data_IF_782191231878
#
_entry.id   IF_782191231878
#
_cell.length_a   1.000
_cell.length_b   1.000
_cell.length_c   1.000
_cell.angle_alpha   90.00
_cell.angle_beta   90.00
_cell.angle_gamma   90.00
#
_symmetry.space_group_name_H-M   'P 1'
#
loop_
_entity.id
_entity.type
_entity.pdbx_description
1 polymer ?
#
# COMPACT_ATOMS: atom_id res chain seq x y z
N UNK A 1 -13.85 45.57 29.29
CA UNK A 1 -14.57 43.78 29.18
C UNK A 1 -14.41 43.32 27.58
N UNK A 2 -13.73 41.92 27.68
CA UNK A 2 -13.01 41.50 26.62
C UNK A 2 -13.91 40.17 26.53
N UNK A 3 -14.56 39.70 25.39
CA UNK A 3 -15.27 38.26 25.08
C UNK A 3 -15.44 38.93 23.57
N UNK A 4 -14.20 37.98 22.67
CA UNK A 4 -14.60 36.86 22.09
C UNK A 4 -15.75 36.28 21.27
N UNK A 5 -15.96 36.20 20.31
CA UNK A 5 -16.46 35.00 19.81
C UNK A 5 -16.25 34.53 18.65
N UNK A 6 -15.03 33.50 17.88
CA UNK A 6 -15.35 32.40 16.97
C UNK A 6 -15.18 32.39 15.40
N UNK A 7 -14.07 32.59 14.98
CA UNK A 7 -13.73 32.56 13.58
C UNK A 7 -14.25 31.20 13.43
N UNK A 8 -15.18 30.39 12.40
CA UNK A 8 -15.35 29.45 12.14
C UNK A 8 -14.61 29.17 10.59
N UNK A 9 -13.29 28.39 10.83
CA UNK A 9 -12.63 28.23 9.31
C UNK A 9 -13.23 26.56 9.43
N UNK A 10 -13.66 26.76 7.87
CA UNK A 10 -14.54 25.41 7.52
C UNK A 10 -13.47 24.37 7.17
N UNK A 11 -12.93 23.26 7.23
CA UNK A 11 -11.99 22.33 6.81
C UNK A 11 -12.67 22.27 5.25
N UNK A 12 -11.97 22.69 4.79
CA UNK A 12 -12.25 22.00 2.91
C UNK A 12 -10.55 20.88 2.83
N UNK A 13 -11.31 19.78 3.01
CA UNK A 13 -10.44 18.26 2.83
C UNK A 13 -10.65 18.47 0.97
N UNK A 14 -9.53 19.82 0.89
CA UNK A 14 -9.56 19.81 -0.80
C UNK A 14 -8.32 18.33 -1.32
N UNK A 15 -8.85 17.17 -1.95
CA UNK A 15 -7.88 16.05 -2.39
C UNK A 15 -7.44 16.64 -3.71
N UNK A 16 -6.00 17.45 -3.51
CA UNK A 16 -5.37 17.44 -4.20
C UNK A 16 -4.17 16.82 -4.75
N UNK A 17 -3.38 15.81 -5.51
CA UNK A 17 -2.27 14.96 -5.40
C UNK A 17 -1.00 15.90 -4.72
N UNK A 18 -0.92 15.79 -3.43
CA UNK A 18 0.28 16.26 -3.21
C UNK A 18 1.44 15.10 -3.34
N UNK A 19 2.64 14.79 -4.01
CA UNK A 19 3.80 14.47 -3.43
C UNK A 19 3.99 14.67 -2.30
N UNK A 20 3.81 13.60 -1.55
CA UNK A 20 4.37 14.06 0.18
C UNK A 20 5.01 14.29 0.54
N UNK A 21 5.77 15.25 0.76
CA UNK A 21 7.06 15.60 1.51
C UNK A 21 7.00 14.67 2.50
N UNK A 22 8.10 14.50 2.71
CA UNK A 22 8.18 13.40 3.61
C UNK A 22 7.56 14.30 5.22
N UNK A 23 6.58 13.56 6.03
CA UNK A 23 5.79 14.18 7.17
C UNK A 23 6.94 14.14 8.04
N UNK A 24 7.08 15.33 8.67
CA UNK A 24 7.95 15.67 9.90
C UNK A 24 7.80 14.56 11.11
N UNK A 25 8.59 14.18 12.22
CA UNK A 25 8.11 13.34 12.78
C UNK A 25 7.74 13.87 14.06
N UNK A 26 8.19 14.75 13.78
CA UNK A 26 8.32 15.80 15.36
C UNK A 26 6.71 16.96 15.43
N UNK A 27 6.10 17.48 14.09
CA UNK A 27 4.85 17.96 13.86
C UNK A 27 4.21 16.85 14.31
N UNK A 28 4.04 15.56 14.01
CA UNK A 28 3.06 14.39 14.11
C UNK A 28 2.96 13.95 15.79
N UNK A 29 4.08 14.19 16.55
CA UNK A 29 4.48 13.94 17.74
C UNK A 29 3.70 14.88 18.52
N UNK A 30 3.61 16.08 17.92
CA UNK A 30 2.75 17.15 18.43
C UNK A 30 1.13 17.17 18.19
N UNK A 31 1.26 16.48 17.06
CA UNK A 31 -0.42 16.29 17.02
C UNK A 31 -1.11 15.55 18.01
N UNK A 32 0.14 14.17 18.39
CA UNK A 32 -0.61 13.82 19.51
C UNK A 32 -0.74 13.77 20.85
N UNK A 33 -0.01 14.85 21.22
CA UNK A 33 -0.34 15.15 22.33
C UNK A 33 -1.39 15.88 22.81
N UNK A 34 -2.12 16.50 21.80
CA UNK A 34 -3.25 17.56 21.88
C UNK A 34 -4.76 16.43 21.40
N UNK A 35 -4.63 15.13 20.40
CA UNK A 35 -5.67 14.57 19.95
C UNK A 35 -6.14 13.85 20.86
N UNK A 36 -7.67 13.81 20.62
CA UNK A 36 -8.65 12.60 20.96
C UNK A 36 -8.16 11.13 20.93
N UNK A 37 -8.55 10.35 22.11
CA UNK A 37 -8.28 9.15 22.05
C UNK A 37 -8.03 8.21 20.78
N UNK A 38 -9.03 8.38 20.19
CA UNK A 38 -9.68 7.84 18.78
C UNK A 38 -8.68 8.28 17.83
N UNK A 39 -8.37 9.39 17.87
CA UNK A 39 -7.03 9.69 17.13
C UNK A 39 -5.60 9.23 17.09
N UNK A 40 -5.23 8.82 17.80
CA UNK A 40 -3.82 8.22 18.42
C UNK A 40 -3.56 7.44 17.73
N UNK A 41 -4.18 6.35 18.00
CA UNK A 41 -3.73 5.42 16.86
C UNK A 41 -3.14 5.69 15.22
N UNK A 42 -4.24 6.31 14.91
CA UNK A 42 -3.58 6.26 13.12
C UNK A 42 -2.56 7.42 13.04
N UNK A 43 -2.49 8.44 14.26
CA UNK A 43 -1.15 9.15 14.15
C UNK A 43 -0.03 8.31 14.76
N UNK A 44 0.07 7.55 15.56
CA UNK A 44 1.36 6.59 16.14
C UNK A 44 1.59 5.54 15.01
N UNK A 45 0.64 5.16 13.50
CA UNK A 45 1.41 4.46 12.81
C UNK A 45 1.44 5.47 11.68
N UNK A 46 1.19 6.50 11.63
CA UNK A 46 1.94 7.28 10.91
C UNK A 46 3.29 7.65 11.08
N UNK A 47 3.22 7.90 12.57
CA UNK A 47 4.81 8.08 13.23
C UNK A 47 5.57 7.09 12.89
N UNK A 48 5.11 6.03 13.12
CA UNK A 48 5.77 4.04 13.09
C UNK A 48 6.10 4.11 11.75
N UNK A 49 5.48 4.60 10.68
CA UNK A 49 5.21 4.58 9.53
C UNK A 49 6.65 5.30 8.40
N UNK A 50 6.92 6.93 9.41
CA UNK A 50 7.95 7.49 8.78
C UNK A 50 9.40 6.66 9.35
N UNK A 51 9.24 6.09 10.64
CA UNK A 51 10.92 5.01 10.77
C UNK A 51 10.77 3.84 9.86
N UNK A 52 9.65 3.17 9.57
CA UNK A 52 9.72 2.01 8.64
C UNK A 52 10.32 2.50 7.51
N UNK A 53 11.26 3.90 7.09
CA UNK A 53 12.12 3.76 5.98
C UNK A 53 13.48 3.84 6.21
N UNK A 54 13.86 2.54 7.56
CA UNK A 54 14.91 2.54 7.83
C UNK A 54 16.34 1.91 7.11
N UNK A 55 15.42 0.86 6.32
CA UNK A 55 16.10 0.57 4.96
C UNK A 55 16.94 1.32 4.36
N UNK A 56 16.31 2.89 4.51
CA UNK A 56 17.09 3.94 3.58
C UNK A 56 18.33 4.69 3.96
N UNK A 57 18.36 4.10 5.43
CA UNK A 57 19.35 4.51 6.48
C UNK A 57 20.78 3.74 6.33
N UNK A 58 21.75 4.84 5.72
CA UNK A 58 23.25 4.06 5.54
C UNK A 58 23.89 4.38 7.19
N UNK A 59 23.53 5.05 7.91
CA UNK A 59 24.22 4.68 8.94
C UNK A 59 23.21 4.00 9.96
N UNK A 60 24.64 3.13 10.32
CA UNK A 60 23.90 1.77 11.56
C UNK A 60 23.31 2.50 12.45
N UNK A 61 23.62 3.63 13.31
CA UNK A 61 23.82 4.18 14.61
C UNK A 61 21.86 4.62 14.26
N UNK A 62 21.43 5.35 13.09
CA UNK A 62 20.86 6.15 13.04
C UNK A 62 19.77 5.40 12.52
N UNK A 63 20.16 4.26 11.87
CA UNK A 63 18.91 2.87 11.53
C UNK A 63 18.58 2.21 12.62
N UNK A 64 19.32 1.76 13.90
CA UNK A 64 18.75 1.53 15.15
C UNK A 64 18.18 2.32 15.82
N UNK A 65 18.19 3.86 16.01
CA UNK A 65 17.41 4.55 16.48
C UNK A 65 16.16 4.44 15.81
N UNK A 66 15.67 4.66 14.22
CA UNK A 66 14.70 4.53 13.62
C UNK A 66 13.94 3.14 13.88
N UNK A 67 14.79 1.97 13.76
CA UNK A 67 14.27 0.24 14.40
C UNK A 67 13.62 0.65 15.66
N UNK A 68 14.08 1.20 16.44
CA UNK A 68 13.27 0.81 17.69
C UNK A 68 12.27 1.92 17.93
N UNK A 69 12.55 3.67 17.36
CA UNK A 69 10.86 4.15 17.24
C UNK A 69 9.66 3.54 16.38
N UNK A 70 10.39 3.33 15.57
CA UNK A 70 9.30 1.76 14.59
C UNK A 70 8.56 0.88 15.47
N UNK A 71 9.41 0.62 16.11
CA UNK A 71 9.18 -0.60 17.11
C UNK A 71 7.79 0.28 18.17
N UNK A 72 8.46 0.90 19.07
CA UNK A 72 7.69 1.55 19.82
C UNK A 72 6.63 2.47 19.66
N UNK A 73 6.35 3.11 18.58
CA UNK A 73 5.39 3.64 18.15
C UNK A 73 4.07 3.01 17.59
N UNK A 74 5.26 1.76 17.05
CA UNK A 74 3.59 0.87 16.40
C UNK A 74 3.27 -0.13 17.56
N UNK A 75 3.93 -0.38 18.84
CA UNK A 75 3.18 -0.76 20.28
C UNK A 75 1.93 0.26 20.46
N UNK A 76 2.15 1.50 20.47
CA UNK A 76 1.55 2.66 21.11
C UNK A 76 0.45 2.58 20.10
N UNK A 77 0.70 2.54 18.73
CA UNK A 77 -1.07 2.38 17.95
C UNK A 77 -1.83 1.25 18.33
N UNK A 78 -0.98 -0.21 18.62
CA UNK A 78 -1.88 -1.46 18.85
C UNK A 78 -2.56 -1.22 20.34
N UNK A 79 -1.76 -0.64 21.28
CA UNK A 79 -2.74 -0.42 22.44
C UNK A 79 -3.89 0.29 22.05
N UNK A 80 -3.93 1.79 21.62
CA UNK A 80 -4.97 2.22 21.20
C UNK A 80 -5.73 1.20 20.11
N UNK A 81 -5.70 0.80 18.98
CA UNK A 81 -6.38 -0.05 18.15
C UNK A 81 -6.73 -1.27 18.63
N UNK A 82 -6.16 -1.96 19.52
CA UNK A 82 -6.81 -3.26 20.33
C UNK A 82 -8.08 -2.66 21.68
N UNK A 83 -7.82 -1.68 22.55
CA UNK A 83 -8.83 -0.68 23.02
C UNK A 83 -10.16 -0.64 22.19
N UNK A 84 -10.16 -0.52 20.51
CA UNK A 84 -11.33 -0.10 20.41
C UNK A 84 -12.02 -1.24 18.99
N UNK A 85 -11.36 -2.35 19.12
CA UNK A 85 -11.35 -3.71 18.28
C UNK A 85 -11.20 -3.16 16.80
N UNK A 86 -10.32 -2.41 16.65
CA UNK A 86 -9.73 -2.36 14.91
C UNK A 86 -8.71 -3.33 14.50
N UNK A 87 -9.51 -4.57 13.74
CA UNK A 87 -8.40 -5.56 13.76
C UNK A 87 -7.78 -4.69 12.81
N UNK A 88 -8.26 -3.72 11.61
CA UNK A 88 -7.38 -3.08 10.42
C UNK A 88 -5.78 -2.49 10.97
N UNK A 89 -6.14 -2.08 11.77
CA UNK A 89 -5.21 -1.30 12.42
C UNK A 89 -4.22 -1.99 13.61
N UNK A 90 -4.29 -3.04 14.06
CA UNK A 90 -3.69 -4.52 14.44
C UNK A 90 -3.08 -4.67 13.22
N UNK A 91 -3.69 -5.77 12.49
CA UNK A 91 -3.50 -5.87 11.26
C UNK A 91 -1.60 -5.52 10.64
N UNK A 92 -2.13 -3.95 10.11
CA UNK A 92 -1.08 -3.28 9.93
C UNK A 92 -0.11 -3.29 11.26
N UNK A 93 -0.52 -3.01 12.20
CA UNK A 93 0.73 -2.36 13.45
C UNK A 93 1.50 -3.98 13.17
N UNK A 94 0.80 -5.01 13.00
CA UNK A 94 1.94 -6.62 13.18
C UNK A 94 2.61 -7.01 12.25
N UNK A 95 2.05 -6.37 10.93
CA UNK A 95 2.72 -6.25 9.61
C UNK A 95 4.51 -4.99 10.03
N UNK A 96 3.97 -3.84 10.86
CA UNK A 96 5.11 -3.31 10.56
C UNK A 96 6.16 -3.99 11.94
N UNK A 97 6.14 -4.74 12.67
CA UNK A 97 6.14 -5.31 13.86
C UNK A 97 7.03 -6.53 13.22
N UNK A 98 6.57 -7.37 12.45
CA UNK A 98 7.04 -8.28 11.77
C UNK A 98 8.42 -7.84 10.57
N UNK A 99 8.65 -6.60 10.08
CA UNK A 99 9.33 -6.18 9.07
C UNK A 99 10.89 -5.78 10.05
N UNK A 100 10.15 -4.92 10.87
CA UNK A 100 11.17 -4.95 12.04
C UNK A 100 12.14 -5.96 12.68
N UNK A 101 11.48 -6.87 13.26
CA UNK A 101 11.97 -7.74 13.79
C UNK A 101 12.64 -8.95 13.02
N UNK A 102 12.13 -8.87 11.49
CA UNK A 102 13.37 -9.96 10.85
C UNK A 102 14.13 -8.59 10.34
N UNK A 103 14.01 -7.49 10.30
CA UNK A 103 15.49 -6.96 9.85
C UNK A 103 16.44 -6.90 11.00
N UNK A 104 16.35 -7.00 12.34
CA UNK A 104 17.00 -7.02 13.25
C UNK A 104 17.40 -8.65 13.68
N UNK A 105 16.81 -9.66 12.31
CA UNK A 105 16.86 -11.14 13.40
C UNK A 105 16.49 -11.51 13.72
N UNK A 106 15.15 -11.25 14.31
CA UNK A 106 14.58 -11.50 15.73
C UNK A 106 13.43 -12.28 15.21
N UNK A 107 13.43 -13.43 13.90
CA UNK A 107 12.82 -14.38 13.57
C UNK A 107 11.40 -14.81 14.46
N UNK A 108 11.73 -15.25 15.35
CA UNK A 108 10.83 -15.95 16.26
C UNK A 108 9.50 -14.87 16.33
N UNK A 109 9.87 -13.65 16.54
CA UNK A 109 8.98 -12.17 17.07
C UNK A 109 8.28 -12.05 15.66
N UNK A 110 9.61 -12.32 14.54
CA UNK A 110 8.88 -11.27 13.03
C UNK A 110 7.56 -12.67 12.73
N UNK A 111 8.00 -14.34 12.90
CA UNK A 111 7.39 -14.87 12.84
C UNK A 111 5.85 -14.44 13.57
N UNK A 112 5.67 -14.46 14.82
CA UNK A 112 4.45 -14.31 15.37
C UNK A 112 3.76 -13.23 15.67
N UNK A 113 3.88 -12.09 14.80
CA UNK A 113 3.22 -11.04 14.57
C UNK A 113 3.09 -11.67 13.11
N UNK A 114 3.48 -11.43 12.08
CA UNK A 114 3.06 -11.97 10.98
C UNK A 114 1.84 -13.19 10.83
N UNK A 115 1.99 -13.82 11.52
CA UNK A 115 1.03 -14.86 12.09
C UNK A 115 -0.27 -14.34 12.25
N UNK A 116 -0.08 -13.49 13.62
CA UNK A 116 -1.31 -12.84 13.97
C UNK A 116 -2.47 -11.95 12.92
N UNK A 117 -1.25 -11.21 11.88
CA UNK A 117 -1.55 -10.39 10.58
C UNK A 117 -2.45 -11.44 10.11
N UNK A 118 -1.75 -12.73 9.36
CA UNK A 118 -2.58 -13.79 8.53
C UNK A 118 -3.75 -13.85 9.21
N UNK A 119 -3.89 -14.24 10.39
CA UNK A 119 -5.02 -14.44 11.46
C UNK A 119 -6.29 -13.82 10.84
N UNK A 120 -5.80 -12.74 11.06
CA UNK A 120 -6.83 -11.39 10.99
C UNK A 120 -7.09 -10.69 9.65
N UNK A 121 -6.61 -11.02 8.47
CA UNK A 121 -6.92 -11.19 7.58
C UNK A 121 -7.55 -12.79 6.75
N UNK A 122 -7.39 -13.48 7.31
CA UNK A 122 -8.19 -15.08 7.10
C UNK A 122 -9.83 -14.38 7.81
N UNK A 123 -9.70 -13.80 8.50
CA UNK A 123 -10.96 -13.31 9.37
C UNK A 123 -11.92 -12.48 8.86
N UNK A 124 -11.38 -12.07 7.84
CA UNK A 124 -11.96 -10.86 7.30
C UNK A 124 -12.22 -11.12 5.69
N UNK A 125 -11.44 -12.63 5.02
CA UNK A 125 -11.63 -12.90 4.15
C UNK A 125 -10.61 -11.80 3.01
N UNK A 126 -9.62 -11.12 3.57
CA UNK A 126 -8.91 -10.01 2.71
C UNK A 126 -7.72 -10.92 1.91
N UNK A 127 -8.10 -11.36 0.92
CA UNK A 127 -7.26 -12.07 -0.15
C UNK A 127 -6.25 -11.08 -0.36
N UNK A 128 -6.07 -9.78 -0.74
CA UNK A 128 -5.04 -8.85 -0.83
C UNK A 128 -3.74 -9.23 0.30
N UNK A 129 -4.15 -9.36 1.68
CA UNK A 129 -3.49 -9.52 3.01
C UNK A 129 -3.39 -10.62 3.32
N UNK A 130 -3.61 -11.54 3.10
CA UNK A 130 -3.57 -12.92 3.17
C UNK A 130 -2.18 -13.61 1.89
N UNK A 131 -2.31 -13.15 0.88
CA UNK A 131 -1.21 -13.17 0.26
C UNK A 131 0.16 -12.48 0.54
N UNK A 132 0.42 -11.34 1.32
CA UNK A 132 1.47 -10.58 1.59
C UNK A 132 2.04 -10.34 2.74
N UNK A 133 1.11 -11.29 3.55
CA UNK A 133 1.52 -11.92 5.38
C UNK A 133 2.18 -13.21 4.45
N UNK A 134 2.40 -14.05 3.69
CA UNK A 134 2.12 -15.54 3.25
C UNK A 134 3.99 -15.23 2.53
N UNK A 135 4.17 -14.19 1.81
CA UNK A 135 5.38 -13.85 0.79
C UNK A 135 5.82 -12.80 2.58
N UNK A 136 6.31 -12.35 3.56
CA UNK A 136 6.48 -12.05 4.42
C UNK A 136 6.59 -13.09 5.58
N UNK A 137 5.91 -14.11 5.48
CA UNK A 137 6.31 -15.54 6.47
C UNK A 137 7.63 -16.45 5.47
N UNK A 138 7.32 -16.37 4.25
CA UNK A 138 8.13 -17.10 3.15
C UNK A 138 9.80 -16.65 3.37
N UNK A 139 9.71 -15.11 3.46
CA UNK A 139 10.79 -14.31 3.20
C UNK A 139 11.15 -14.74 4.83
N UNK A 140 10.59 -14.69 6.13
CA UNK A 140 11.35 -15.23 7.24
C UNK A 140 11.89 -16.30 7.54
N UNK A 141 11.13 -18.02 6.63
CA UNK A 141 11.17 -19.18 6.97
C UNK A 141 12.50 -19.48 5.74
N UNK A 142 12.55 -18.53 4.15
CA UNK A 142 13.97 -18.59 4.07
C UNK A 142 15.09 -18.24 4.70
N UNK A 143 15.45 -17.09 5.74
CA UNK A 143 16.14 -16.41 6.27
C UNK A 143 16.80 -17.63 7.54
N UNK A 144 15.57 -18.33 7.93
CA UNK A 144 16.01 -19.39 8.89
C UNK A 144 15.97 -20.77 8.21
N UNK A 145 16.39 -20.90 6.74
CA UNK A 145 16.41 -22.00 5.63
C UNK A 145 15.35 -23.02 6.33
N UNK A 146 14.34 -22.68 6.70
CA UNK A 146 13.08 -23.93 6.31
C UNK A 146 12.83 -23.47 4.95
N UNK A 147 13.42 -24.10 4.10
CA UNK A 147 13.09 -23.96 2.53
C UNK A 147 11.53 -24.45 2.07
N UNK A 148 11.15 -25.78 2.98
CA UNK A 148 10.10 -26.34 2.67
C UNK A 148 8.92 -25.80 3.60
N UNK A 149 8.58 -25.02 4.58
CA UNK A 149 8.01 -24.35 4.84
C UNK A 149 7.53 -22.76 3.98
N UNK A 150 8.79 -22.14 3.71
CA UNK A 150 8.71 -21.09 2.42
C UNK A 150 8.50 -21.74 1.53
N UNK A 151 8.57 -22.84 0.79
CA UNK A 151 8.33 -23.33 -0.52
C UNK A 151 6.39 -23.44 -0.45
N UNK A 152 5.98 -23.67 0.48
CA UNK A 152 4.68 -24.08 0.56
C UNK A 152 3.86 -22.48 1.22
N UNK A 153 4.23 -21.60 1.76
CA UNK A 153 3.54 -20.47 2.03
C UNK A 153 3.45 -19.83 0.03
N UNK A 154 4.79 -19.45 -0.54
CA UNK A 154 4.56 -19.30 -1.84
C UNK A 154 3.75 -20.15 -2.81
N UNK A 155 3.56 -21.18 -2.51
CA UNK A 155 2.55 -21.73 -3.31
C UNK A 155 1.20 -21.66 -3.61
N UNK A 156 0.71 -21.43 -1.82
CA UNK A 156 -0.78 -21.03 -1.64
C UNK A 156 -0.68 -19.52 -1.90
N UNK A 157 0.20 -18.32 -1.59
CA UNK A 157 0.50 -17.50 -2.49
C UNK A 157 0.05 -17.05 -4.08
N UNK A 158 0.72 -17.74 -4.48
CA UNK A 158 0.40 -18.02 -6.25
C UNK A 158 -0.53 -18.86 -6.43
N UNK A 159 -1.35 -19.37 -5.70
CA UNK A 159 -2.61 -20.05 -6.08
C UNK A 159 -3.80 -19.04 -5.51
N UNK A 160 -3.67 -17.86 -4.61
CA UNK A 160 -4.70 -16.81 -4.52
C UNK A 160 -4.16 -15.90 -5.32
N UNK A 161 -3.68 -15.87 -5.80
CA UNK A 161 -3.09 -14.44 -6.57
C UNK A 161 -3.41 -14.93 -7.95
N UNK A 162 -3.49 -16.14 -8.50
CA UNK A 162 -3.74 -16.26 -9.81
C UNK A 162 -5.43 -16.46 -9.77
N UNK A 163 -6.01 -17.20 -8.51
CA UNK A 163 -7.45 -17.34 -8.83
C UNK A 163 -7.95 -16.63 -8.16
N UNK A 164 -7.31 -15.07 -7.94
CA UNK A 164 -8.01 -13.80 -7.92
C UNK A 164 -7.98 -12.90 -9.20
N UNK A 165 -7.20 -13.44 -10.08
CA UNK A 165 -6.50 -12.35 -11.24
C UNK A 165 -5.98 -11.43 -10.54
N UNK A 166 -4.89 -11.11 -9.81
CA UNK A 166 -4.17 -10.25 -9.11
C UNK A 166 -2.85 -10.57 -9.86
N UNK A 167 -2.64 -9.67 -11.15
CA UNK A 167 -1.43 -10.44 -11.72
C UNK A 167 0.26 -9.56 -10.94
N UNK A 168 -0.42 -8.24 -10.48
CA UNK A 168 0.79 -7.31 -9.70
C UNK A 168 1.33 -8.42 -8.43
N UNK A 169 0.05 -9.16 -7.78
CA UNK A 169 1.09 -9.74 -6.73
C UNK A 169 1.09 -10.69 -7.10
N UNK A 170 0.70 -11.39 -8.47
CA UNK A 170 1.29 -12.61 -8.76
C UNK A 170 3.16 -12.36 -8.95
N UNK A 171 3.27 -11.24 -9.43
CA UNK A 171 4.63 -10.68 -9.86
C UNK A 171 5.52 -10.59 -8.65
N UNK A 172 4.81 -10.25 -7.45
CA UNK A 172 5.62 -10.34 -6.57
C UNK A 172 5.72 -11.35 -5.62
N UNK A 173 4.90 -12.51 -5.91
CA UNK A 173 5.17 -14.10 -5.60
C UNK A 173 6.67 -14.50 -6.43
N UNK A 174 6.12 -14.30 -8.01
CA UNK A 174 7.47 -14.94 -8.51
C UNK A 174 8.92 -14.13 -8.30
N UNK A 175 8.90 -13.18 -7.75
CA UNK A 175 10.12 -12.42 -7.13
C UNK A 175 10.51 -12.92 -5.22
N UNK A 176 8.99 -13.28 -4.80
CA UNK A 176 9.11 -14.78 -3.54
C UNK A 176 10.26 -15.83 -3.72
N UNK A 177 9.60 -16.29 -5.38
CA UNK A 177 10.31 -17.32 -5.53
C UNK A 177 11.56 -17.44 -6.01
N UNK A 178 12.00 -16.30 -6.58
CA UNK A 178 13.62 -16.04 -6.75
C UNK A 178 14.23 -15.89 -5.82
N UNK A 179 14.08 -14.95 -4.47
CA UNK A 179 14.54 -14.90 -3.31
C UNK A 179 14.78 -16.33 -2.57
N UNK A 180 13.95 -17.07 -2.77
CA UNK A 180 14.15 -18.48 -2.20
C UNK A 180 15.10 -19.75 -2.63
N UNK A 181 14.70 -19.50 -4.43
CA UNK A 181 15.65 -20.43 -5.23
C UNK A 181 17.34 -19.95 -4.89
N UNK A 182 17.44 -18.53 -4.90
CA UNK A 182 18.68 -18.19 -4.55
C UNK A 182 19.37 -18.26 -3.35
N UNK A 183 18.77 -18.27 -2.24
CA UNK A 183 19.04 -19.24 -1.06
C UNK A 183 19.07 -20.21 -1.12
N UNK A 184 18.85 -21.10 -1.57
CA UNK A 184 18.64 -22.70 -1.69
C UNK A 184 19.77 -22.90 -3.06
N UNK A 185 20.49 -22.01 -3.63
CA UNK A 185 21.56 -22.11 -5.17
C UNK A 185 20.75 -22.82 -6.01
N UNK A 186 19.78 -22.60 -6.31
CA UNK A 186 18.62 -23.01 -7.22
C UNK A 186 18.94 -22.29 -8.42
N UNK A 187 20.26 -21.42 -8.90
CA UNK A 187 20.02 -20.73 -9.85
C UNK A 187 19.14 -20.52 -11.04
N UNK A 188 19.21 -21.39 -11.78
CA UNK A 188 18.17 -22.26 -12.85
C UNK A 188 16.97 -21.62 -12.81
N UNK A 189 16.29 -22.35 -11.45
CA UNK A 189 15.40 -22.14 -11.01
C UNK A 189 14.48 -20.89 -10.92
N UNK A 190 15.18 -19.74 -10.25
CA UNK A 190 15.63 -18.43 -10.07
C UNK A 190 15.26 -18.05 -11.60
N UNK A 191 16.39 -17.73 -12.17
CA UNK A 191 16.24 -17.40 -13.31
C UNK A 191 14.64 -18.03 -14.21
N UNK A 192 14.26 -19.22 -13.90
CA UNK A 192 12.94 -19.12 -14.42
C UNK A 192 11.69 -18.45 -13.28
N UNK A 193 11.81 -18.11 -12.26
CA UNK A 193 11.00 -17.65 -11.97
C UNK A 193 10.90 -15.93 -11.93
N UNK A 194 12.31 -15.70 -12.15
CA UNK A 194 12.37 -14.33 -12.72
C UNK A 194 11.63 -13.78 -14.19
N UNK A 195 12.11 -14.76 -14.99
CA UNK A 195 11.26 -14.89 -16.66
C UNK A 195 9.98 -14.71 -16.16
N UNK A 196 8.93 -15.19 -14.98
CA UNK A 196 7.72 -15.19 -15.35
C UNK A 196 7.39 -14.01 -14.47
N UNK A 197 8.06 -13.46 -13.36
CA UNK A 197 8.24 -11.80 -13.16
C UNK A 197 7.45 -10.99 -13.83
N UNK A 198 8.85 -11.24 -14.90
CA UNK A 198 8.96 -9.87 -16.07
C UNK A 198 7.51 -10.22 -17.02
N UNK A 199 7.75 -11.77 -17.49
CA UNK A 199 6.64 -11.66 -18.36
C UNK A 199 5.13 -11.15 -17.74
N UNK A 200 4.26 -11.54 -16.39
CA UNK A 200 3.61 -10.85 -15.98
C UNK A 200 3.49 -9.36 -16.07
N UNK A 201 4.61 -8.83 -15.37
CA UNK A 201 4.72 -7.15 -15.34
C UNK A 201 4.54 -6.33 -16.95
N UNK A 202 5.54 -7.27 -18.02
CA UNK A 202 5.20 -6.74 -19.41
C UNK A 202 3.82 -6.80 -19.95
N UNK A 203 3.27 -8.03 -19.85
CA UNK A 203 1.64 -8.27 -19.60
C UNK A 203 1.03 -7.29 -19.13
N UNK A 204 0.91 -6.68 -17.71
CA UNK A 204 0.30 -5.87 -16.85
C UNK A 204 0.38 -4.35 -17.56
N UNK A 205 1.59 -3.96 -17.97
CA UNK A 205 2.34 -2.36 -18.74
C UNK A 205 1.32 -2.35 -19.65
N UNK A 206 1.60 -3.31 -21.14
CA UNK A 206 0.47 -3.67 -22.04
C UNK A 206 -0.64 -3.16 -22.06
N UNK A 207 -1.16 -4.22 -20.94
CA UNK A 207 -3.00 -3.96 -20.46
C UNK A 207 -3.10 -2.48 -20.59
N UNK A 208 -2.23 -1.49 -19.55
CA UNK A 208 -2.30 0.07 -19.12
C UNK A 208 -2.79 0.57 -20.37
N UNK A 209 -0.79 0.44 -21.24
CA UNK A 209 -1.28 1.39 -22.39
C UNK A 209 -2.35 1.18 -23.33
N UNK A 210 -2.95 -0.26 -23.45
CA UNK A 210 -4.08 -0.05 -24.40
C UNK A 210 -5.46 0.45 -23.29
N UNK A 211 -5.65 0.51 -22.20
CA UNK A 211 -6.40 1.24 -21.41
C UNK A 211 -6.20 2.72 -20.87
N UNK A 212 -5.42 3.13 -21.48
CA UNK A 212 -5.12 4.64 -21.50
C UNK A 212 -5.47 5.37 -23.18
N UNK A 213 -4.97 4.17 -23.80
CA UNK A 213 -5.21 4.96 -25.67
C UNK A 213 -7.12 4.72 -25.35
N UNK A 214 -7.80 3.41 -25.12
CA UNK A 214 -9.03 4.01 -25.62
C UNK A 214 -9.51 4.91 -24.37
N UNK A 215 -9.06 5.17 -23.41
CA UNK A 215 -9.52 6.40 -22.73
C UNK A 215 -9.18 7.72 -23.37
N UNK A 216 -7.97 7.75 -24.18
CA UNK A 216 -7.73 9.17 -24.97
C UNK A 216 -8.46 8.79 -26.26
N UNK A 217 -9.12 8.06 -26.78
CA UNK A 217 -9.61 8.18 -28.10
C UNK A 217 -11.22 8.46 -27.47
N UNK A 218 -11.39 7.45 -26.32
CA UNK A 218 -13.04 8.31 -25.95
C UNK A 218 -13.49 9.84 -25.76
N UNK A 219 -12.41 10.26 -24.85
CA UNK A 219 -12.42 11.89 -24.80
C UNK A 219 -12.32 12.30 -26.04
N UNK A 220 -11.58 12.65 -26.94
CA UNK A 220 -11.00 12.83 -28.11
C UNK A 220 -12.41 12.53 -28.88
N UNK A 221 -12.77 11.84 -29.05
CA UNK A 221 -14.84 11.41 -29.74
C UNK A 221 -15.55 12.65 -28.92
N UNK A 222 -16.18 12.31 -27.73
CA UNK A 222 -16.76 12.82 -26.76
C UNK A 222 -16.53 14.70 -27.17
N UNK A 223 -15.34 15.26 -27.17
CA UNK A 223 -14.81 16.31 -27.77
C UNK A 223 -15.35 16.88 -28.71
N UNK A 224 -15.24 15.92 -29.68
CA UNK A 224 -15.64 16.22 -31.56
C UNK A 224 -17.53 16.42 -31.05
N UNK A 225 -17.98 15.38 -30.64
CA UNK A 225 -19.25 15.20 -30.79
C UNK A 225 -19.93 16.86 -29.77
N UNK A 226 -19.37 17.14 -28.71
CA UNK A 226 -19.79 18.47 -28.17
C UNK A 226 -19.52 19.64 -29.43
N UNK A 227 -18.17 19.30 -29.87
CA UNK A 227 -17.84 20.41 -30.82
C UNK A 227 -19.18 20.27 -32.41
N UNK A 228 -19.62 19.71 -32.62
CA UNK A 228 -20.51 19.02 -33.73
C UNK A 228 -21.48 19.68 -33.04
N UNK A 229 -23.00 19.73 -31.61
CA UNK A 229 -23.51 19.78 -31.42
C UNK A 229 -23.61 21.20 -31.32
N UNK A 230 -22.54 22.04 -30.44
CA UNK A 230 -22.20 23.25 -30.47
C UNK A 230 -22.70 23.98 -31.77
N UNK A 231 -21.78 23.90 -32.61
CA UNK A 231 -21.80 24.16 -34.41
C UNK A 231 -23.52 24.19 -34.52
N UNK A 232 -23.97 22.93 -34.54
CA UNK A 232 -25.48 22.52 -35.25
C UNK A 232 -26.37 23.95 -34.57
N UNK A 233 -26.59 24.42 -33.04
CA UNK A 233 -27.28 25.11 -32.20
C UNK A 233 -26.92 26.32 -32.60
N UNK A 234 -25.83 26.73 -33.24
CA UNK A 234 -25.43 28.14 -33.44
C UNK A 234 -26.26 28.34 -35.14
N UNK A 235 -26.09 27.46 -35.87
CA UNK A 235 -27.03 27.59 -37.11
C UNK A 235 -28.13 26.83 -37.18
N UNK A 236 -29.13 26.59 -36.42
CA UNK A 236 -30.20 26.70 -36.07
C UNK A 236 -30.69 28.25 -35.68
N UNK A 237 -29.93 28.80 -34.68
CA UNK A 237 -30.17 29.99 -33.92
C UNK A 237 -30.41 31.38 -35.26
N UNK A 238 -29.06 31.03 -36.29
CA UNK A 238 -29.42 32.02 -37.93
C UNK A 238 -30.53 32.06 -38.38
N UNK A 239 -30.81 30.57 -38.60
CA UNK A 239 -31.86 30.68 -39.65
C UNK A 239 -33.27 30.75 -39.02
N UNK A 240 -33.50 30.89 -37.89
CA UNK A 240 -35.03 31.39 -37.47
C UNK A 240 -34.93 32.82 -37.46
N UNK A 241 -34.24 34.03 -37.74
CA UNK A 241 -34.39 35.18 -37.75
C UNK A 241 -34.44 35.73 -38.96
N UNK A 242 -34.58 34.71 -40.05
CA UNK A 242 -34.36 35.56 -41.72
C UNK A 242 -36.34 35.26 -41.91
N UNK A 243 -37.41 34.65 -41.06
CA UNK A 243 -38.71 34.71 -41.63
C UNK A 243 -39.46 35.28 -40.96
N UNK A 244 -39.00 37.36 -40.48
CA UNK A 244 -39.41 38.05 -40.23
C UNK A 244 -39.15 39.07 -40.94
N UNK A 245 -40.04 39.36 -42.42
CA UNK A 245 -40.36 40.77 -43.67
C UNK A 245 -41.74 40.47 -44.14
#
# INVERSE_FOLDING_TARGET
>A
MKILFTISVFMLLGIAKLSAAPVDPDSLKQQVTVASDSLKAPLYTQIAGTYLNYDTITSKRKRYIYQENAIAYTLQAIHYYSRYNDTTGLRLSFDNLAKVYRSEKKFSQAKWFILQSNTLSRAKNDVPNIISSLLELALIKTDIKDYKLAMRDLNEALTLSSANHFPKTEADVQMGYVTLYNNMKLYTKADIALKRHDAINDSILHSQDVKVAVATDSIQRKKKVYLTSTKRLYKANSSRRIALL
#
